data_IF_683453537926
#
_entry.id   IF_683453537926
#
_cell.length_a   1.000
_cell.length_b   1.000
_cell.length_c   1.000
_cell.angle_alpha   90.00
_cell.angle_beta   90.00
_cell.angle_gamma   90.00
#
_symmetry.space_group_name_H-M   'P 1'
#
loop_
_entity.id
_entity.type
_entity.pdbx_description
1 polymer ?
#
# COMPACT_ATOMS: atom_id res chain seq x y z
N UNK A 1 42.04 -19.90 28.50
CA UNK A 1 41.47 -21.13 27.40
C UNK A 1 41.56 -20.63 26.22
N UNK A 2 43.18 -21.55 25.44
CA UNK A 2 43.33 -21.32 23.66
C UNK A 2 42.34 -21.51 23.39
N UNK A 3 41.71 -20.75 22.52
CA UNK A 3 41.28 -20.80 20.95
C UNK A 3 42.02 -21.73 20.24
N UNK A 4 41.77 -22.82 19.27
CA UNK A 4 42.84 -22.95 17.93
C UNK A 4 42.75 -22.64 16.89
N UNK A 5 43.24 -22.01 16.41
CA UNK A 5 43.27 -21.38 14.91
C UNK A 5 43.19 -22.34 14.08
N UNK A 6 42.24 -22.29 13.49
CA UNK A 6 41.76 -23.34 12.10
C UNK A 6 42.40 -22.51 11.00
N UNK A 7 43.55 -23.45 10.32
CA UNK A 7 44.49 -22.79 9.26
C UNK A 7 43.90 -23.27 7.75
N UNK A 8 43.31 -21.89 7.38
CA UNK A 8 42.48 -22.12 6.18
C UNK A 8 43.04 -22.37 4.90
N UNK A 9 44.41 -22.55 4.87
CA UNK A 9 44.83 -23.57 3.79
C UNK A 9 45.74 -24.84 3.53
N UNK A 10 44.79 -25.35 5.17
CA UNK A 10 44.74 -27.04 5.22
C UNK A 10 43.50 -27.45 5.07
N UNK A 11 42.67 -26.52 4.47
CA UNK A 11 41.08 -26.87 4.00
C UNK A 11 41.03 -26.81 2.08
N UNK A 12 41.96 -26.45 1.52
CA UNK A 12 42.04 -26.79 0.34
C UNK A 12 42.83 -27.80 -0.42
N UNK A 13 43.55 -28.66 0.20
CA UNK A 13 44.33 -29.55 -0.30
C UNK A 13 43.64 -30.59 0.00
N UNK A 14 42.72 -31.40 0.31
CA UNK A 14 41.67 -32.20 0.31
C UNK A 14 40.66 -32.30 -1.12
N UNK A 15 40.55 -31.43 -1.58
CA UNK A 15 39.29 -31.77 -2.52
C UNK A 15 39.84 -32.21 -4.16
N UNK A 16 41.09 -32.51 -4.05
CA UNK A 16 41.74 -33.01 -5.36
C UNK A 16 42.22 -34.38 -5.72
N UNK A 17 41.15 -35.26 -5.54
CA UNK A 17 40.81 -36.50 -6.06
C UNK A 17 39.28 -37.16 -6.41
N UNK A 18 38.65 -36.38 -7.11
CA UNK A 18 37.59 -37.34 -7.70
C UNK A 18 37.97 -37.26 -9.62
N UNK A 19 38.17 -38.00 -10.25
CA UNK A 19 38.41 -38.38 -11.01
C UNK A 19 37.30 -39.26 -12.33
N UNK A 20 36.79 -38.06 -13.14
CA UNK A 20 35.55 -38.93 -14.16
C UNK A 20 34.71 -39.53 -14.49
N UNK A 21 33.44 -39.11 -14.53
CA UNK A 21 32.02 -39.46 -15.22
C UNK A 21 31.77 -38.56 -15.58
N UNK A 22 31.88 -38.11 -17.09
CA UNK A 22 31.45 -36.65 -17.99
C UNK A 22 29.92 -37.77 -18.39
N UNK A 23 29.06 -36.93 -17.74
CA UNK A 23 27.28 -37.09 -17.89
C UNK A 23 27.45 -35.50 -18.76
N UNK A 24 27.33 -35.77 -19.73
CA UNK A 24 26.62 -34.54 -20.48
C UNK A 24 25.27 -34.23 -20.19
N UNK A 25 25.05 -33.69 -19.25
CA UNK A 25 23.97 -32.80 -19.01
C UNK A 25 23.58 -31.15 -19.48
N UNK A 26 22.48 -31.79 -20.09
CA UNK A 26 22.10 -30.23 -21.20
C UNK A 26 22.42 -28.76 -20.34
N UNK A 27 22.93 -28.04 -20.01
CA UNK A 27 22.82 -26.51 -19.61
C UNK A 27 21.90 -26.04 -19.88
N UNK A 28 20.75 -26.01 -19.66
CA UNK A 28 19.85 -25.38 -19.53
C UNK A 28 19.93 -23.77 -18.99
N UNK A 29 20.81 -23.00 -19.40
CA UNK A 29 21.04 -21.80 -19.07
C UNK A 29 19.74 -20.98 -19.16
N UNK A 30 19.22 -20.66 -17.84
CA UNK A 30 17.98 -20.45 -17.40
C UNK A 30 18.52 -18.22 -17.56
N UNK A 31 18.81 -18.11 -18.94
CA UNK A 31 19.01 -16.06 -18.55
C UNK A 31 18.10 -15.81 -18.23
N UNK A 32 17.67 -15.75 -17.23
CA UNK A 32 17.03 -15.09 -16.50
C UNK A 32 17.32 -12.99 -17.51
N UNK A 33 16.54 -12.94 -18.29
CA UNK A 33 16.90 -11.57 -19.00
C UNK A 33 16.16 -10.82 -18.08
N UNK A 34 17.07 -10.46 -17.11
CA UNK A 34 17.29 -8.83 -16.07
C UNK A 34 17.07 -7.69 -16.89
N UNK A 35 15.97 -7.31 -17.52
CA UNK A 35 15.48 -6.00 -18.47
C UNK A 35 16.11 -5.17 -17.37
N UNK A 36 17.74 -5.16 -16.95
CA UNK A 36 18.18 -3.79 -16.16
C UNK A 36 17.79 -2.64 -17.01
N UNK A 37 16.83 -2.01 -17.37
CA UNK A 37 16.80 -0.61 -17.19
C UNK A 37 17.38 0.19 -16.41
N UNK A 38 18.59 0.98 -15.91
CA UNK A 38 19.26 1.88 -15.52
C UNK A 38 18.25 2.77 -14.66
N UNK A 39 17.84 2.12 -13.01
CA UNK A 39 16.97 3.12 -12.24
C UNK A 39 17.89 4.63 -12.45
N UNK A 40 16.07 4.92 -12.91
CA UNK A 40 15.89 6.51 -13.43
C UNK A 40 15.48 6.91 -12.00
N UNK A 41 15.75 8.35 -11.48
CA UNK A 41 15.23 9.29 -10.48
C UNK A 41 13.93 9.94 -11.02
N UNK A 42 12.95 9.56 -10.31
CA UNK A 42 11.22 10.27 -10.36
C UNK A 42 11.36 11.48 -9.52
N UNK A 43 11.10 12.49 -9.85
CA UNK A 43 10.82 13.76 -9.54
C UNK A 43 9.37 14.23 -9.86
N UNK A 44 8.28 14.43 -9.01
CA UNK A 44 6.93 14.53 -8.92
C UNK A 44 7.04 16.19 -8.04
N UNK A 45 6.79 17.25 -9.27
CA UNK A 45 6.72 18.37 -8.46
C UNK A 45 5.33 18.63 -7.45
N UNK A 46 5.43 19.78 -6.25
CA UNK A 46 4.21 19.46 -5.94
C UNK A 46 2.84 20.06 -6.96
N UNK A 47 1.93 19.38 -6.25
CA UNK A 47 0.52 19.43 -6.92
C UNK A 47 0.89 18.84 -8.30
N UNK A 48 1.61 18.17 -8.59
CA UNK A 48 1.43 17.09 -10.06
C UNK A 48 1.04 15.42 -9.42
N UNK A 49 1.09 14.72 -10.95
CA UNK A 49 0.52 13.23 -9.94
C UNK A 49 -0.93 13.56 -10.96
N UNK A 50 -1.77 11.77 -11.37
CA UNK A 50 -2.88 11.76 -12.29
C UNK A 50 -3.99 11.70 -10.67
N UNK A 51 -4.85 12.43 -11.32
CA UNK A 51 -6.19 12.84 -10.27
C UNK A 51 -6.71 12.54 -10.53
N UNK A 52 -7.97 12.07 -9.55
CA UNK A 52 -8.90 10.81 -9.00
C UNK A 52 -10.38 11.66 -7.98
N UNK A 53 -11.23 10.88 -8.46
CA UNK A 53 -12.31 11.49 -7.03
C UNK A 53 -12.75 9.86 -6.69
N UNK A 54 -12.88 9.86 -5.09
CA UNK A 54 -14.00 8.89 -4.77
C UNK A 54 -14.79 9.12 -3.51
N UNK A 55 -15.76 9.27 -3.72
CA UNK A 55 -17.31 10.31 -3.40
C UNK A 55 -16.64 11.57 -3.44
N UNK A 56 -16.57 12.34 -2.34
CA UNK A 56 -16.59 13.57 -2.33
C UNK A 56 -14.76 13.82 -2.36
N UNK A 57 -14.00 13.02 -1.96
CA UNK A 57 -12.42 13.15 -1.78
C UNK A 57 -11.63 12.91 -3.44
N UNK A 58 -10.96 14.16 -3.09
CA UNK A 58 -9.93 14.09 -3.85
C UNK A 58 -8.82 13.52 -4.03
N UNK A 59 -7.79 12.38 -4.54
CA UNK A 59 -6.63 11.61 -4.68
C UNK A 59 -5.50 11.69 -6.53
N UNK A 60 -4.57 11.96 -5.38
CA UNK A 60 -3.46 12.53 -6.09
C UNK A 60 -2.50 11.43 -6.30
N UNK A 61 -2.46 10.55 -7.25
CA UNK A 61 -1.87 9.24 -7.45
C UNK A 61 -0.28 10.41 -7.33
N UNK A 62 1.22 9.76 -6.77
CA UNK A 62 2.22 10.19 -6.67
C UNK A 62 2.86 9.08 -7.10
N UNK A 63 3.31 7.89 -6.89
CA UNK A 63 4.19 6.63 -7.25
C UNK A 63 3.26 5.22 -7.22
N UNK A 64 3.64 4.66 -8.23
CA UNK A 64 2.90 3.39 -8.07
C UNK A 64 4.24 2.01 -8.27
N UNK A 65 3.69 0.52 -7.78
CA UNK A 65 4.35 -0.39 -8.06
C UNK A 65 5.27 -0.53 -8.89
N UNK A 66 4.89 -0.07 -10.14
CA UNK A 66 5.86 -0.38 -11.46
C UNK A 66 7.37 0.41 -10.77
N UNK A 67 7.09 1.71 -10.53
CA UNK A 67 8.00 3.04 -10.68
C UNK A 67 8.78 2.51 -8.80
N UNK A 68 8.50 1.45 -8.09
CA UNK A 68 9.07 1.29 -6.98
C UNK A 68 9.53 0.10 -7.26
N UNK A 69 9.61 -0.99 -7.87
CA UNK A 69 9.93 -2.26 -8.28
C UNK A 69 9.05 -2.86 -7.13
N UNK A 70 7.72 -2.99 -7.31
CA UNK A 70 6.80 -2.96 -6.06
C UNK A 70 6.46 -3.01 -4.88
N UNK A 71 7.75 -2.21 -4.45
CA UNK A 71 8.20 -2.06 -2.36
C UNK A 71 7.02 -0.83 -2.21
N UNK A 72 6.07 0.09 -2.84
CA UNK A 72 5.73 0.68 -2.50
C UNK A 72 4.94 1.59 -3.71
N UNK A 73 3.58 1.96 -2.88
CA UNK A 73 2.77 2.52 -4.03
C UNK A 73 1.92 3.77 -3.01
N UNK A 74 1.70 5.53 -3.62
CA UNK A 74 1.61 6.38 -2.86
C UNK A 74 0.90 7.41 -3.57
N UNK A 75 -0.14 8.04 -3.22
CA UNK A 75 -1.17 8.97 -2.95
C UNK A 75 -1.31 10.59 -1.83
N UNK A 76 -1.50 11.46 -2.40
CA UNK A 76 -2.25 12.62 -1.67
C UNK A 76 -3.61 12.40 -1.50
N UNK A 77 -4.29 12.31 -0.55
CA UNK A 77 -5.91 12.29 -0.41
C UNK A 77 -6.29 13.98 0.09
N UNK A 78 -7.43 14.25 0.01
CA UNK A 78 -8.20 15.49 0.75
C UNK A 78 -9.46 14.82 0.99
N UNK A 79 -9.48 15.24 2.60
CA UNK A 79 -10.99 14.59 2.93
C UNK A 79 -11.70 15.87 3.73
N UNK A 80 -12.75 16.05 2.80
CA UNK A 80 -13.89 17.01 3.36
C UNK A 80 -13.97 17.22 5.05
N UNK A 81 -14.75 17.85 5.86
CA UNK A 81 -15.01 18.35 6.75
C UNK A 81 -16.84 16.84 7.09
N UNK A 82 -16.57 16.72 8.00
CA UNK A 82 -17.12 15.17 8.14
C UNK A 82 -17.42 14.56 7.23
N UNK A 83 -16.70 14.13 6.31
CA UNK A 83 -16.55 12.71 5.10
C UNK A 83 -16.02 11.27 6.00
N UNK A 84 -16.19 10.31 6.10
CA UNK A 84 -15.76 9.08 6.36
C UNK A 84 -14.69 8.94 4.82
N UNK A 85 -13.58 8.52 4.67
CA UNK A 85 -12.59 8.47 4.19
C UNK A 85 -13.10 7.10 3.33
N UNK A 86 -13.34 5.82 3.56
CA UNK A 86 -13.64 4.75 3.09
C UNK A 86 -14.53 4.25 4.33
N UNK A 87 -15.05 3.16 3.64
CA UNK A 87 -15.89 2.33 4.21
C UNK A 87 -14.83 1.40 5.31
N UNK A 88 -15.23 0.99 6.55
CA UNK A 88 -14.37 -0.28 7.15
C UNK A 88 -14.13 -1.25 6.42
N UNK A 89 -12.83 -1.40 6.46
CA UNK A 89 -12.26 -2.29 5.23
C UNK A 89 -10.81 -3.40 6.14
N UNK A 90 -10.24 -4.06 6.07
CA UNK A 90 -9.14 -4.32 5.60
C UNK A 90 -8.20 -5.05 4.48
N UNK A 91 -7.04 -5.24 4.70
CA UNK A 91 -5.84 -6.08 3.42
C UNK A 91 -5.11 -7.01 3.97
N UNK A 92 -4.64 -7.66 3.82
CA UNK A 92 -4.33 -9.37 4.14
C UNK A 92 -2.81 -8.96 3.67
N UNK A 93 -2.04 -8.57 2.67
CA UNK A 93 -0.60 -8.40 1.53
C UNK A 93 -0.14 -7.32 2.23
N UNK A 94 -0.20 -6.01 2.78
CA UNK A 94 0.34 -4.91 2.47
C UNK A 94 -0.26 -4.08 4.01
N UNK A 95 0.59 -3.52 4.35
CA UNK A 95 0.46 -2.26 4.95
C UNK A 95 0.35 -0.97 5.21
N UNK A 96 -0.41 -0.48 5.66
CA UNK A 96 -0.96 1.08 5.12
C UNK A 96 -0.62 1.81 6.15
N UNK A 97 -0.08 3.16 5.25
CA UNK A 97 0.59 4.10 6.18
C UNK A 97 0.15 5.43 5.89
N UNK A 98 -0.10 5.86 7.35
CA UNK A 98 -0.98 7.71 6.87
C UNK A 98 -0.08 8.65 7.39
N UNK A 99 0.48 9.43 6.92
CA UNK A 99 0.96 10.62 6.95
C UNK A 99 -0.06 11.57 7.20
N UNK A 100 -0.57 12.52 7.80
CA UNK A 100 -1.14 14.01 8.08
C UNK A 100 -0.34 15.39 7.38
N UNK A 101 -0.58 15.19 6.29
CA UNK A 101 0.26 16.94 5.59
C UNK A 101 -0.38 18.50 6.58
N UNK A 102 -2.26 18.78 6.65
CA UNK A 102 -2.59 19.68 6.75
C UNK A 102 -3.98 18.88 7.17
N UNK A 103 -4.49 19.84 8.63
CA UNK A 103 -5.79 19.70 9.68
C UNK A 103 -5.35 18.44 10.26
N UNK A 104 -6.41 17.55 10.59
CA UNK A 104 -6.51 16.07 11.40
C UNK A 104 -7.45 15.08 10.57
N UNK A 105 -7.17 14.04 10.99
CA UNK A 105 -8.26 12.60 10.76
C UNK A 105 -8.05 11.95 11.98
N UNK A 106 -9.24 11.50 11.82
CA UNK A 106 -9.81 10.17 13.07
C UNK A 106 -9.32 8.91 12.45
N UNK A 107 -8.38 8.64 12.84
CA UNK A 107 -8.27 6.68 12.34
C UNK A 107 -8.67 6.06 13.32
N UNK A 108 -9.63 4.97 12.82
CA UNK A 108 -9.97 3.26 13.55
C UNK A 108 -9.27 2.89 13.57
N UNK A 109 -8.65 2.16 13.97
CA UNK A 109 -7.73 0.39 14.05
C UNK A 109 -8.34 -0.42 14.96
N UNK A 110 -8.58 -1.26 14.64
CA UNK A 110 -9.71 -2.33 15.24
C UNK A 110 -10.42 -2.19 16.09
N UNK A 111 -10.35 -1.55 17.58
CA UNK A 111 -11.22 -1.24 18.31
C UNK A 111 -10.80 0.55 18.52
N UNK A 112 -9.79 1.12 18.49
CA UNK A 112 -8.77 2.02 18.92
C UNK A 112 -9.25 3.40 17.84
N UNK A 113 -9.48 4.08 18.61
CA UNK A 113 -9.44 5.69 17.59
C UNK A 113 -8.73 6.70 17.74
N UNK A 114 -7.50 6.99 16.86
CA UNK A 114 -6.59 7.97 17.24
C UNK A 114 -7.00 9.40 16.37
N UNK A 115 -6.57 10.36 16.75
CA UNK A 115 -6.80 11.58 16.57
C UNK A 115 -5.48 11.90 15.67
N UNK A 116 -4.89 12.42 14.27
CA UNK A 116 -3.74 12.33 13.64
C UNK A 116 -3.35 13.37 13.42
N UNK A 117 -3.29 14.63 13.84
CA UNK A 117 -2.59 15.65 13.34
C UNK A 117 -1.32 16.32 12.33
N UNK A 118 -1.50 17.23 11.45
CA UNK A 118 -0.77 17.94 10.80
C UNK A 118 1.12 17.32 11.59
N UNK A 119 1.89 16.66 10.37
CA UNK A 119 2.77 15.94 11.31
C UNK A 119 3.01 14.86 11.87
N UNK A 120 1.66 14.12 12.04
CA UNK A 120 1.91 12.86 12.39
C UNK A 120 1.71 11.99 11.63
N UNK A 121 2.04 10.36 12.29
CA UNK A 121 2.18 9.69 11.16
C UNK A 121 1.34 8.15 11.67
N UNK A 122 0.33 7.25 11.39
CA UNK A 122 -0.18 6.17 11.57
C UNK A 122 0.21 5.12 11.01
N UNK A 123 -0.15 3.71 11.43
CA UNK A 123 0.16 2.52 10.61
C UNK A 123 -0.98 2.04 10.96
N UNK A 124 -1.60 1.72 9.69
CA UNK A 124 -3.22 0.71 9.48
C UNK A 124 -2.30 -0.65 9.39
N UNK A 125 -2.14 -1.67 9.80
CA UNK A 125 -1.43 -3.05 9.96
C UNK A 125 -2.62 -3.51 9.00
N UNK A 126 -2.01 -4.50 7.95
CA UNK A 126 -2.45 -5.65 7.63
C UNK A 126 -3.41 -6.69 8.35
N UNK A 127 -4.52 -6.91 7.96
CA UNK A 127 -5.71 -7.85 8.51
C UNK A 127 -6.22 -7.31 9.97
N UNK A 128 -6.13 -5.81 10.12
CA UNK A 128 -6.63 -5.26 10.99
C UNK A 128 -7.87 -4.46 10.24
N UNK A 129 -8.90 -4.35 10.61
CA UNK A 129 -10.02 -3.44 10.08
C UNK A 129 -9.82 -2.14 10.63
N UNK A 130 -9.72 -1.09 9.88
CA UNK A 130 -9.73 0.47 9.96
C UNK A 130 -10.49 0.96 8.55
N UNK A 131 -10.52 2.14 9.18
CA UNK A 131 -11.41 3.10 8.58
C UNK A 131 -10.66 4.74 9.20
N UNK A 132 -11.10 6.03 8.24
CA UNK A 132 -10.74 7.44 8.75
C UNK A 132 -11.25 8.66 8.52
N UNK A 133 -11.50 9.13 8.94
CA UNK A 133 -12.28 10.80 8.81
C UNK A 133 -11.97 12.01 8.97
N UNK A 134 -12.99 12.97 8.53
CA UNK A 134 -12.50 14.24 9.00
C UNK A 134 -13.81 14.69 10.03
N UNK A 135 -13.47 14.72 11.28
CA UNK A 135 -14.50 15.40 12.45
C UNK A 135 -14.07 17.25 12.42
N UNK A 136 -13.10 17.75 11.67
CA UNK A 136 -12.61 19.06 11.74
C UNK A 136 -13.33 19.98 11.12
N UNK A 137 -13.45 21.19 10.96
CA UNK A 137 -13.80 21.92 10.55
C UNK A 137 -13.14 22.48 9.00
N UNK A 138 -11.99 21.85 8.55
CA UNK A 138 -11.70 22.36 7.25
C UNK A 138 -11.02 20.98 7.30
N UNK A 139 -10.73 21.05 5.31
CA UNK A 139 -10.34 20.01 4.79
C UNK A 139 -9.17 19.45 5.10
N UNK A 140 -8.73 17.91 5.56
CA UNK A 140 -7.74 17.36 5.93
C UNK A 140 -6.60 17.15 4.42
N UNK A 141 -5.64 17.39 4.62
CA UNK A 141 -5.02 16.55 3.46
C UNK A 141 -3.84 15.75 4.14
N UNK A 142 -4.04 14.17 3.59
CA UNK A 142 -3.02 12.76 3.90
C UNK A 142 -2.29 12.78 2.98
N UNK A 143 -0.96 11.91 2.82
CA UNK A 143 -0.46 11.43 2.35
C UNK A 143 -0.39 9.74 2.79
N UNK A 144 -1.24 8.98 1.87
CA UNK A 144 -1.03 7.40 1.92
C UNK A 144 -0.28 6.71 1.10
N UNK A 145 0.27 5.36 1.41
CA UNK A 145 1.50 4.67 1.53
C UNK A 145 0.99 3.22 1.47
N UNK A 146 0.89 2.72 0.77
CA UNK A 146 0.99 0.83 1.04
C UNK A 146 2.42 0.19 0.87
N UNK A 147 2.39 -0.72 1.59
CA UNK A 147 3.59 -1.44 1.60
C UNK A 147 3.40 -2.85 1.60
N UNK A 148 3.88 -4.05 0.81
CA UNK A 148 4.22 -3.32 -0.82
C UNK A 148 3.03 -2.79 -1.55
N UNK A 149 3.42 -1.74 -2.61
CA UNK A 149 2.61 -1.11 -3.38
C UNK A 149 1.62 -2.48 -4.19
N UNK A 150 0.43 -1.68 -5.13
CA UNK A 150 -0.25 -2.52 -5.90
C UNK A 150 -2.14 -2.19 -5.42
N UNK A 151 -1.93 -1.19 -4.29
CA UNK A 151 -3.42 -0.96 -3.87
C UNK A 151 -3.97 0.33 -4.61
N UNK A 152 -2.93 0.69 -5.45
CA UNK A 152 -3.25 2.01 -6.09
C UNK A 152 -4.01 1.60 -7.26
N UNK A 153 -3.75 0.46 -7.90
CA UNK A 153 -4.58 0.13 -8.89
C UNK A 153 -6.10 -0.80 -8.82
N UNK A 154 -6.57 -0.64 -7.44
CA UNK A 154 -7.77 -0.76 -6.63
C UNK A 154 -7.81 0.63 -6.71
N UNK A 155 -7.45 1.85 -6.30
CA UNK A 155 -7.74 3.04 -5.92
C UNK A 155 -7.89 3.66 -7.21
N UNK A 156 -7.53 3.69 -8.15
CA UNK A 156 -7.62 4.17 -9.67
C UNK A 156 -8.85 3.43 -10.19
N UNK A 157 -9.31 1.99 -10.10
CA UNK A 157 -10.27 1.23 -10.85
C UNK A 157 -11.72 1.90 -9.75
N UNK A 158 -11.89 2.09 -8.59
CA UNK A 158 -12.28 2.76 -7.42
C UNK A 158 -12.81 4.15 -8.57
N UNK A 159 -11.87 5.09 -8.67
CA UNK A 159 -11.92 6.59 -8.90
C UNK A 159 -12.77 6.57 -10.03
N UNK A 160 -12.41 5.58 -11.46
CA UNK A 160 -12.54 5.32 -12.86
C UNK A 160 -14.43 5.40 -12.35
N UNK A 161 -15.06 4.29 -11.67
CA UNK A 161 -16.33 4.15 -11.31
C UNK A 161 -16.79 5.68 -10.56
N UNK A 162 -16.53 6.25 -10.31
CA UNK A 162 -16.92 7.49 -9.78
C UNK A 162 -16.34 9.03 -11.13
N UNK A 163 -16.12 8.88 -12.07
CA UNK A 163 -15.57 9.73 -13.07
C UNK A 163 -16.69 10.00 -13.69
N UNK A 164 -18.11 9.27 -14.04
CA UNK A 164 -19.25 9.83 -14.81
C UNK A 164 -20.07 10.15 -13.63
N UNK A 165 -20.17 10.23 -12.53
CA UNK A 165 -20.88 10.88 -11.35
C UNK A 165 -21.79 9.88 -11.16
N UNK A 166 -21.56 8.55 -11.58
CA UNK A 166 -22.39 7.38 -11.13
C UNK A 166 -21.53 7.22 -9.85
N UNK A 167 -22.42 6.79 -8.99
CA UNK A 167 -22.13 6.13 -7.50
C UNK A 167 -22.04 4.85 -7.80
N UNK A 168 -20.79 4.36 -7.29
CA UNK A 168 -20.71 2.62 -7.63
C UNK A 168 -21.50 1.68 -6.42
N UNK A 169 -22.46 0.74 -7.38
CA UNK A 169 -23.55 0.01 -6.72
C UNK A 169 -22.71 -1.00 -5.84
N UNK A 170 -23.63 -1.98 -5.24
CA UNK A 170 -22.86 -2.90 -4.18
C UNK A 170 -22.30 -4.21 -5.34
N UNK A 171 -22.86 -4.00 -6.34
CA UNK A 171 -22.02 -5.29 -7.22
C UNK A 171 -20.96 -4.79 -7.84
N UNK A 172 -20.64 -3.61 -7.83
CA UNK A 172 -19.31 -3.12 -8.39
C UNK A 172 -18.51 -3.10 -6.60
N UNK A 173 -18.69 -2.99 -5.62
CA UNK A 173 -17.45 -3.35 -4.46
C UNK A 173 -17.66 -4.67 -4.53
N UNK A 174 -18.18 -6.02 -4.31
CA UNK A 174 -18.41 -7.45 -4.67
C UNK A 174 -17.36 -7.21 -5.64
N UNK A 175 -16.91 -6.74 -7.06
CA UNK A 175 -16.36 -7.18 -7.81
C UNK A 175 -14.97 -6.31 -7.80
N UNK A 176 -15.07 -5.31 -7.55
CA UNK A 176 -13.49 -4.77 -6.67
C UNK A 176 -12.68 -5.68 -5.77
N UNK A 177 -13.47 -6.37 -4.63
CA UNK A 177 -13.03 -7.30 -3.05
C UNK A 177 -12.45 -8.84 -4.40
N UNK A 178 -13.12 -9.10 -5.03
CA UNK A 178 -12.68 -10.20 -5.64
C UNK A 178 -11.24 -9.96 -6.67
N UNK A 179 -11.11 -8.78 -7.25
CA UNK A 179 -9.92 -8.35 -8.22
C UNK A 179 -9.04 -8.16 -7.27
N UNK A 180 -8.99 -7.41 -6.34
CA UNK A 180 -8.25 -6.75 -5.45
C UNK A 180 -8.00 -7.43 -4.08
N UNK A 181 -7.11 -6.49 -2.77
CA UNK A 181 -6.92 -7.20 -1.78
C UNK A 181 -7.79 -6.15 -1.11
N UNK A 182 -8.92 -6.15 -1.07
CA UNK A 182 -9.81 -5.41 -0.13
C UNK A 182 -10.63 -6.52 0.64
N UNK A 183 -11.14 -6.06 1.59
CA UNK A 183 -12.15 -6.45 2.60
C UNK A 183 -12.94 -5.81 2.99
N UNK A 184 -14.15 -5.47 2.61
CA UNK A 184 -15.43 -4.84 3.43
C UNK A 184 -15.79 -5.26 4.60
N UNK A 185 -16.28 -4.10 5.43
CA UNK A 185 -17.01 -4.54 6.64
C UNK A 185 -18.14 -3.60 6.82
N UNK A 186 -18.65 -3.65 5.84
CA UNK A 186 -20.12 -2.99 6.12
C UNK A 186 -20.98 -2.80 6.59
N UNK A 187 -21.02 -3.98 7.30
CA UNK A 187 -21.57 -4.34 8.77
C UNK A 187 -21.31 -3.21 9.87
N UNK A 188 -20.32 -2.59 9.82
CA UNK A 188 -19.96 -1.61 11.22
C UNK A 188 -20.36 -0.37 10.73
N UNK A 189 -20.64 -0.06 9.05
CA UNK A 189 -20.68 1.17 8.45
C UNK A 189 -21.48 2.27 9.01
N UNK A 190 -22.88 1.83 9.26
CA UNK A 190 -24.16 2.83 9.72
C UNK A 190 -23.48 2.98 11.15
N UNK A 191 -23.29 1.90 11.76
CA UNK A 191 -22.97 2.47 13.38
C UNK A 191 -21.83 3.66 13.56
N UNK A 192 -20.57 3.26 12.82
CA UNK A 192 -19.54 4.78 12.70
C UNK A 192 -20.39 6.16 12.20
N UNK A 193 -20.85 5.81 11.30
CA UNK A 193 -21.33 6.48 10.29
C UNK A 193 -22.20 7.49 11.68
N UNK A 194 -23.23 6.86 12.02
CA UNK A 194 -23.78 7.21 13.66
C UNK A 194 -23.34 8.02 14.52
N UNK A 195 -22.41 7.38 15.11
CA UNK A 195 -21.34 7.36 16.43
C UNK A 195 -20.72 9.13 15.99
N UNK A 196 -19.86 9.19 15.15
CA UNK A 196 -19.17 9.87 14.74
C UNK A 196 -19.24 11.37 13.71
N UNK A 197 -20.27 10.66 13.83
CA UNK A 197 -21.58 11.97 12.46
C UNK A 197 -21.13 12.56 10.97
N UNK A 198 -20.07 11.33 10.60
CA UNK A 198 -19.76 11.57 9.58
C UNK A 198 -20.78 10.97 8.17
N UNK A 199 -20.81 11.31 7.07
CA UNK A 199 -21.21 10.36 5.88
C UNK A 199 -19.79 9.90 5.04
N UNK A 200 -20.58 9.35 4.21
CA UNK A 200 -19.65 8.66 3.07
C UNK A 200 -19.99 8.74 1.79
#
# INVERSE_FOLDING_TARGET
MNHPNINRRRLMQQLASFTLGAALLPSFSLAEQHHTEDPKSIYIPPGAGKTGTVGDMQITFKLDKNQTSGHLASWETIVLPGELGAPPHYHKSFDEICRVLEGSVFIMTGNEVTEVKAGGWHLRPKEVVHTFWNSGATPAKTIDLCVPGGHEEYMQELASLFENKNRPKSEDFKHLEQKHDIHYRFDLLKEIMQKYKVKL
#
